data_IF_599939338774
#
_entry.id   IF_599939338774
#
_cell.length_a   1.000
_cell.length_b   1.000
_cell.length_c   1.000
_cell.angle_alpha   90.00
_cell.angle_beta   90.00
_cell.angle_gamma   90.00
#
_symmetry.space_group_name_H-M   'P 1'
#
loop_
_entity.id
_entity.type
_entity.pdbx_description
1 polymer ?
#
# COMPACT_ATOMS: atom_id res chain seq x y z
N UNK A 1 6.44 -6.25 2.17
CA UNK A 1 5.23 -6.18 1.66
C UNK A 1 4.59 -7.04 1.54
N UNK A 2 3.42 -7.43 2.19
CA UNK A 2 2.27 -8.16 2.03
C UNK A 2 1.45 -8.18 1.53
N UNK A 3 1.51 -8.94 -0.14
CA UNK A 3 0.30 -8.54 -0.92
C UNK A 3 -0.72 -9.30 -0.08
N UNK A 4 -0.62 -10.49 0.80
CA UNK A 4 -1.83 -11.14 1.37
C UNK A 4 -1.97 -12.25 0.22
N UNK A 5 -3.13 -13.14 0.70
CA UNK A 5 -3.13 -15.01 0.34
C UNK A 5 -4.59 -14.83 -0.86
N UNK A 6 -5.25 -13.82 -0.82
CA UNK A 6 -5.94 -13.70 -1.54
C UNK A 6 -6.48 -13.88 -3.22
N UNK A 7 -6.86 -13.70 -4.54
CA UNK A 7 -6.89 -13.96 -5.17
C UNK A 7 -7.30 -12.62 -5.97
N UNK A 8 -7.90 -11.62 -5.26
CA UNK A 8 -8.10 -9.94 -5.88
C UNK A 8 -6.95 -9.38 -6.16
N UNK A 9 -7.37 -8.39 -6.89
CA UNK A 9 -6.18 -7.61 -7.51
C UNK A 9 -6.31 -6.46 -7.29
N UNK A 10 -6.24 -5.89 -6.44
CA UNK A 10 -6.60 -4.28 -6.39
C UNK A 10 -5.69 -3.47 -5.82
N UNK A 11 -5.76 -2.08 -7.22
CA UNK A 11 -5.00 -1.45 -6.98
C UNK A 11 -5.03 -0.43 -5.94
N UNK A 12 -3.84 -0.66 -4.97
CA UNK A 12 -3.46 -0.07 -3.62
C UNK A 12 -2.47 0.81 -3.89
N UNK A 13 -1.89 1.32 -2.72
CA UNK A 13 -0.53 2.56 -2.42
C UNK A 13 0.36 1.82 -1.52
N UNK A 14 1.73 1.72 -1.11
CA UNK A 14 2.24 1.66 -0.05
C UNK A 14 3.56 3.01 0.39
N UNK A 15 3.85 3.33 1.23
CA UNK A 15 4.67 3.20 1.75
C UNK A 15 6.17 3.14 1.03
N UNK A 16 7.28 3.62 0.56
CA UNK A 16 8.19 2.69 0.42
C UNK A 16 9.15 3.79 1.27
N UNK A 17 10.18 3.38 2.07
CA UNK A 17 10.41 3.54 3.37
C UNK A 17 12.13 4.42 2.97
N UNK A 18 12.36 3.35 1.99
CA UNK A 18 13.81 3.22 1.13
C UNK A 18 13.87 4.27 -0.08
N UNK A 19 12.87 4.27 -0.57
CA UNK A 19 12.41 5.53 -1.88
C UNK A 19 12.23 7.11 -0.83
N UNK A 20 11.56 6.85 0.24
CA UNK A 20 10.69 7.93 0.61
C UNK A 20 9.50 8.56 -0.27
N UNK A 21 8.92 7.66 -0.66
CA UNK A 21 7.73 8.14 -1.43
C UNK A 21 6.90 7.08 -1.31
N UNK A 22 5.49 6.72 -2.07
CA UNK A 22 4.35 6.20 -2.11
C UNK A 22 4.09 5.54 -3.41
N UNK A 23 4.23 4.40 -3.24
CA UNK A 23 4.05 3.25 -4.39
C UNK A 23 3.30 2.52 -4.71
N UNK A 24 2.64 2.42 -5.80
CA UNK A 24 1.88 1.59 -6.73
C UNK A 24 1.74 -0.11 -6.69
N UNK A 25 1.31 -0.80 -5.83
CA UNK A 25 0.83 -1.97 -5.88
C UNK A 25 -0.38 -2.77 -5.77
N UNK A 26 -0.19 -3.79 -5.94
CA UNK A 26 -1.58 -4.94 -5.68
C UNK A 26 -2.00 -5.51 -4.96
N UNK A 27 -2.92 -5.11 -4.47
CA UNK A 27 -3.08 -6.19 -3.03
C UNK A 27 -4.47 -6.92 -3.14
N UNK A 28 -4.34 -7.78 -2.84
CA UNK A 28 -4.57 -9.48 -2.74
C UNK A 28 -6.27 -9.38 -2.32
N UNK A 29 -6.72 -8.11 -1.54
CA UNK A 29 -7.85 -8.67 -0.91
C UNK A 29 -8.39 -9.16 0.52
N UNK A 30 -7.31 -9.54 1.09
CA UNK A 30 -6.81 -9.95 2.48
C UNK A 30 -5.75 -10.41 3.04
N UNK A 31 -5.82 -9.71 4.82
CA UNK A 31 -4.16 -10.35 4.99
C UNK A 31 -3.63 -8.74 4.65
N UNK A 32 -1.87 -9.38 4.50
CA UNK A 32 -1.06 -8.27 4.30
C UNK A 32 -0.87 -7.18 5.97
N UNK A 33 -0.36 -5.92 5.53
CA UNK A 33 -0.02 -5.06 6.70
C UNK A 33 -0.80 -3.56 6.32
N UNK A 34 -0.90 -2.76 7.90
CA UNK A 34 -1.29 -1.35 7.54
C UNK A 34 -0.86 -0.32 6.80
N UNK A 35 0.37 -0.63 6.13
CA UNK A 35 0.85 0.19 4.77
C UNK A 35 0.64 0.17 3.75
N UNK A 36 -0.76 -0.15 3.69
CA UNK A 36 -1.68 0.05 2.36
C UNK A 36 -2.82 0.98 2.63
N UNK A 37 -2.73 1.61 1.36
CA UNK A 37 -3.72 2.87 1.50
C UNK A 37 -4.53 2.61 -0.06
N UNK A 38 -5.66 3.25 0.13
CA UNK A 38 -6.44 3.40 -1.17
C UNK A 38 -5.91 4.39 -2.14
N UNK A 39 -5.68 5.63 -2.09
CA UNK A 39 -5.27 6.52 -2.44
C UNK A 39 -4.12 7.18 -2.15
N UNK A 40 -3.23 7.51 -2.94
CA UNK A 40 -1.51 8.16 -2.42
C UNK A 40 -1.46 9.13 -2.10
N UNK A 41 -2.50 10.21 -1.72
CA UNK A 41 -2.78 11.00 -0.83
C UNK A 41 -2.98 10.58 0.56
N UNK A 42 -3.85 9.71 0.93
CA UNK A 42 -3.60 9.13 2.51
C UNK A 42 -2.32 8.68 2.72
N UNK A 43 -1.54 8.29 2.14
CA UNK A 43 -0.02 7.18 1.94
C UNK A 43 0.87 8.30 2.21
N UNK A 44 0.33 9.24 1.66
CA UNK A 44 1.42 10.88 1.52
C UNK A 44 0.83 11.36 2.78
N UNK A 45 -0.16 11.59 3.13
CA UNK A 45 -0.35 11.93 4.09
C UNK A 45 -0.24 11.40 5.91
N UNK A 46 -0.05 10.32 5.60
CA UNK A 46 -0.18 9.28 6.65
C UNK A 46 1.29 9.10 7.25
N UNK A 47 2.08 8.75 6.41
CA UNK A 47 3.55 8.17 5.94
C UNK A 47 4.23 9.89 5.73
N UNK A 48 4.19 10.75 5.01
CA UNK A 48 5.18 11.68 4.90
C UNK A 48 4.73 13.14 5.58
N UNK A 49 4.59 12.99 6.75
CA UNK A 49 4.07 14.44 7.72
C UNK A 49 5.31 13.95 8.30
#
# INVERSE_FOLDING_TARGET
MAVGDCEHKWPYHYFDKEKGECVDFEYSGCGGNDNKFRHVEDCRETCMS
#
